data_IF_850213861152
#
_entry.id   IF_850213861152
#
_cell.length_a   1.000
_cell.length_b   1.000
_cell.length_c   1.000
_cell.angle_alpha   90.00
_cell.angle_beta   90.00
_cell.angle_gamma   90.00
#
_symmetry.space_group_name_H-M   'P 1'
#
loop_
_entity.id
_entity.type
_entity.pdbx_description
1 polymer ?
#
# COMPACT_ATOMS: atom_id res chain seq x y z
N UNK A 1 -14.12 13.41 31.32
CA UNK A 1 -13.51 11.98 30.97
C UNK A 1 -13.27 12.22 29.67
N UNK A 2 -12.31 12.80 29.01
CA UNK A 2 -11.93 13.45 27.46
C UNK A 2 -11.22 11.83 27.44
N UNK A 3 -11.56 11.20 26.52
CA UNK A 3 -10.81 9.99 25.92
C UNK A 3 -9.98 10.51 24.86
N UNK A 4 -8.62 11.03 25.23
CA UNK A 4 -8.26 11.32 24.13
C UNK A 4 -7.61 9.79 23.36
N UNK A 5 -8.19 10.32 21.77
CA UNK A 5 -8.21 9.18 21.22
C UNK A 5 -6.38 9.45 20.38
N UNK A 6 -5.23 8.58 20.52
CA UNK A 6 -3.49 8.71 19.99
C UNK A 6 -3.89 8.69 18.67
N UNK A 7 -4.15 9.84 17.59
CA UNK A 7 -3.45 10.13 16.64
C UNK A 7 -2.41 9.21 16.54
N UNK A 8 -2.24 8.13 15.62
CA UNK A 8 -1.41 7.61 14.98
C UNK A 8 -0.33 8.32 14.54
N UNK A 9 0.70 8.73 14.88
CA UNK A 9 1.88 9.61 14.48
C UNK A 9 2.43 8.74 13.48
N UNK A 10 1.94 9.17 12.39
CA UNK A 10 2.84 8.30 10.64
C UNK A 10 4.62 9.27 10.95
N UNK A 11 5.38 8.32 10.85
CA UNK A 11 6.73 8.01 10.75
C UNK A 11 7.06 9.79 9.84
N UNK A 12 7.23 10.39 9.84
CA UNK A 12 7.52 11.51 9.36
C UNK A 12 7.85 11.43 7.76
N UNK A 13 9.31 10.43 7.59
CA UNK A 13 9.54 10.10 6.09
C UNK A 13 10.02 8.59 6.29
N UNK A 14 9.19 7.43 5.55
CA UNK A 14 9.99 6.19 5.38
C UNK A 14 11.66 6.36 4.41
N UNK A 15 12.63 5.69 5.15
CA UNK A 15 13.64 5.67 4.11
C UNK A 15 14.02 4.57 3.96
N UNK A 16 14.30 3.89 2.79
CA UNK A 16 14.78 2.66 2.36
C UNK A 16 15.92 3.20 1.24
N UNK A 17 17.09 1.98 1.30
CA UNK A 17 18.49 2.53 0.96
C UNK A 17 18.06 1.50 -0.45
N UNK A 18 16.92 0.60 -1.11
CA UNK A 18 16.92 -0.22 -1.70
C UNK A 18 16.49 0.45 -3.01
N UNK A 19 16.88 -0.05 -4.48
CA UNK A 19 16.74 0.38 -6.01
C UNK A 19 15.21 0.29 -5.93
N UNK A 20 14.75 0.98 -6.65
CA UNK A 20 12.96 0.55 -6.74
C UNK A 20 12.42 -1.07 -7.28
N UNK A 21 13.95 -1.57 -8.19
CA UNK A 21 13.08 -2.85 -8.84
C UNK A 21 13.55 -4.25 -7.70
N UNK A 22 13.96 -3.81 -6.57
CA UNK A 22 14.49 -4.69 -5.69
C UNK A 22 13.35 -4.45 -4.32
N UNK A 23 12.54 -3.15 -4.15
CA UNK A 23 12.12 -2.60 -2.91
C UNK A 23 11.16 -3.91 -2.71
N UNK A 24 10.12 -4.50 -3.28
CA UNK A 24 9.17 -5.25 -3.22
C UNK A 24 10.12 -6.87 -2.36
N UNK A 25 11.60 -6.80 -2.52
CA UNK A 25 11.89 -8.07 -1.88
C UNK A 25 12.97 -7.43 -0.64
N UNK A 26 12.34 -6.15 -0.12
CA UNK A 26 12.34 -5.30 1.24
C UNK A 26 11.33 -5.76 1.86
N UNK A 27 11.91 -6.81 3.16
CA UNK A 27 10.58 -7.40 3.89
C UNK A 27 9.62 -6.64 4.57
N UNK A 28 11.20 -5.04 5.39
CA UNK A 28 10.76 -3.98 5.85
C UNK A 28 9.84 -2.77 5.32
N UNK A 29 9.82 -2.50 4.25
CA UNK A 29 9.34 -1.98 3.48
C UNK A 29 7.52 -2.74 2.81
N UNK A 30 7.84 -3.91 2.23
CA UNK A 30 6.28 -4.64 2.02
C UNK A 30 5.74 -4.27 3.93
N UNK A 31 5.83 -4.22 4.59
CA UNK A 31 5.40 -4.85 5.86
C UNK A 31 5.02 -2.99 6.23
N UNK A 32 5.46 -2.07 6.02
CA UNK A 32 5.52 -0.71 6.08
C UNK A 32 4.24 0.01 5.20
N UNK A 33 4.52 -0.78 3.61
CA UNK A 33 3.95 -0.46 2.60
C UNK A 33 1.93 -0.83 2.91
N UNK A 34 2.09 -2.17 3.43
CA UNK A 34 0.69 -2.78 3.64
C UNK A 34 0.34 -2.21 4.93
N UNK A 35 0.65 -2.34 6.12
CA UNK A 35 0.02 -1.37 7.17
C UNK A 35 -0.16 -0.04 7.52
N UNK A 36 0.86 0.73 6.82
CA UNK A 36 0.66 1.70 7.11
C UNK A 36 0.44 2.64 6.37
N UNK A 37 0.58 2.70 5.10
CA UNK A 37 0.50 3.27 3.67
C UNK A 37 -1.12 2.68 3.20
N UNK A 38 -1.33 1.23 2.65
CA UNK A 38 -1.78 0.90 2.05
C UNK A 38 -3.41 0.51 2.82
N UNK A 39 -3.11 0.22 3.45
CA UNK A 39 -4.61 0.08 4.42
C UNK A 39 -5.21 1.25 4.65
N UNK A 40 -4.58 2.18 4.79
CA UNK A 40 -5.30 3.81 4.97
C UNK A 40 -5.61 3.97 3.29
N UNK A 41 -4.98 4.00 2.30
CA UNK A 41 -5.46 3.84 1.13
C UNK A 41 -6.89 3.51 0.83
N UNK A 42 -6.44 1.77 0.84
CA UNK A 42 -7.55 1.14 0.32
C UNK A 42 -8.92 1.25 0.64
N UNK A 43 -9.09 1.65 1.94
CA UNK A 43 -10.62 1.87 2.75
C UNK A 43 -11.23 2.79 1.88
N UNK A 44 -10.47 4.06 1.48
CA UNK A 44 -11.00 5.37 0.80
C UNK A 44 -11.80 5.50 -0.82
N UNK A 45 -11.16 4.27 -1.57
CA UNK A 45 -11.52 3.13 -2.73
C UNK A 45 -13.06 3.28 -2.81
N UNK A 46 -13.23 3.52 -3.92
CA UNK A 46 -14.87 3.38 -4.33
C UNK A 46 -15.12 1.89 -4.61
N UNK A 47 -13.85 1.03 -5.36
CA UNK A 47 -13.76 -0.28 -5.56
C UNK A 47 -13.55 -1.06 -4.72
N UNK A 48 -13.10 -0.70 -3.73
CA UNK A 48 -13.11 -1.31 -2.38
C UNK A 48 -14.30 -1.91 -1.81
N UNK A 49 -14.69 -3.14 -1.86
CA UNK A 49 -15.43 -4.12 -1.70
C UNK A 49 -16.11 -4.10 -0.19
N UNK A 50 -15.19 -4.50 0.93
CA UNK A 50 -15.07 -4.48 2.38
C UNK A 50 -15.43 -3.41 3.40
N UNK A 51 -15.92 -2.41 2.51
CA UNK A 51 -16.45 -0.99 3.32
C UNK A 51 -17.65 -1.66 4.47
N UNK A 52 -18.62 -2.75 4.84
CA UNK A 52 -18.84 -2.88 5.64
C UNK A 52 -18.77 -3.55 6.75
N UNK A 53 -17.46 -4.33 6.70
CA UNK A 53 -16.29 -5.66 7.81
C UNK A 53 -14.89 -4.79 7.98
N UNK A 54 -14.72 -5.12 8.90
CA UNK A 54 -13.35 -4.61 9.62
C UNK A 54 -12.12 -5.63 8.87
N UNK A 55 -11.42 -4.63 8.00
CA UNK A 55 -10.34 -5.13 7.71
C UNK A 55 -9.60 -5.48 8.90
N UNK A 56 -8.56 -6.65 8.75
CA UNK A 56 -7.53 -6.83 9.95
C UNK A 56 -6.14 -6.86 9.37
N UNK A 57 -5.97 -7.57 8.52
CA UNK A 57 -4.29 -6.71 7.67
C UNK A 57 -4.46 -7.13 6.57
N UNK A 58 -3.90 -7.04 5.08
CA UNK A 58 -3.13 -6.72 4.22
C UNK A 58 -2.06 -7.91 3.99
N UNK A 59 -2.03 -8.97 3.26
CA UNK A 59 -0.98 -9.29 2.65
C UNK A 59 -0.08 -9.69 0.96
N UNK A 60 0.45 -9.36 0.46
CA UNK A 60 0.96 -9.83 -0.63
C UNK A 60 1.24 -10.43 -0.91
N UNK A 61 0.06 -11.15 -1.69
CA UNK A 61 0.11 -12.24 -1.93
C UNK A 61 0.67 -12.74 -3.60
N UNK A 62 0.87 -12.19 -4.39
CA UNK A 62 2.29 -12.16 -5.43
C UNK A 62 2.19 -10.33 -6.03
N UNK A 63 3.58 -10.45 -6.58
CA UNK A 63 3.65 -9.65 -7.31
C UNK A 63 4.18 -10.21 -9.05
N UNK A 64 4.16 -8.97 -9.76
CA UNK A 64 5.04 -8.92 -10.57
C UNK A 64 5.68 -7.30 -11.54
N UNK A 65 6.54 -7.32 -11.91
CA UNK A 65 6.92 -6.33 -12.00
C UNK A 65 6.48 -6.19 -13.56
N UNK A 66 6.72 -5.05 -14.48
CA UNK A 66 6.16 -4.52 -15.59
C UNK A 66 7.63 -3.40 -16.03
N UNK A 67 8.53 -3.42 -16.42
CA UNK A 67 9.57 -2.28 -17.03
C UNK A 67 9.17 -1.77 -18.75
N UNK A 68 8.69 -0.85 -18.56
CA UNK A 68 8.52 0.13 -19.44
C UNK A 68 9.20 1.50 -19.92
N UNK A 69 9.94 1.86 -21.17
CA UNK A 69 10.82 3.05 -21.29
C UNK A 69 11.59 3.60 -20.01
N UNK A 70 12.16 2.52 -19.09
CA UNK A 70 13.08 2.73 -18.26
C UNK A 70 12.58 3.36 -16.78
N UNK A 71 10.96 3.10 -17.18
CA UNK A 71 9.69 3.35 -15.79
C UNK A 71 9.85 1.74 -15.27
N UNK A 72 9.64 1.61 -13.90
CA UNK A 72 9.33 0.43 -12.62
C UNK A 72 8.12 0.95 -12.57
N UNK A 73 7.23 -0.29 -12.99
CA UNK A 73 5.88 -0.83 -12.55
C UNK A 73 5.74 -2.23 -11.88
N UNK A 74 4.80 -1.73 -11.01
CA UNK A 74 4.48 -2.99 -10.03
C UNK A 74 2.79 -3.98 -10.52
N UNK A 75 2.36 -4.60 -10.70
CA UNK A 75 1.52 -5.62 -10.43
C UNK A 75 1.17 -6.13 -9.46
N UNK A 76 0.55 -5.80 -8.17
CA UNK A 76 0.14 -6.27 -7.14
C UNK A 76 -0.96 -6.85 -6.96
N UNK A 77 -1.10 -8.18 -6.63
CA UNK A 77 -2.05 -9.19 -6.19
C UNK A 77 -2.46 -9.41 -4.26
N UNK A 78 -3.17 -8.48 -4.10
CA UNK A 78 -3.20 -8.35 -2.77
C UNK A 78 -4.52 -9.30 -2.00
N UNK A 79 -4.41 -10.01 -1.11
CA UNK A 79 -4.80 -10.79 -0.36
C UNK A 79 -5.55 -9.58 1.06
N UNK A 80 -7.21 -8.69 1.35
CA UNK A 80 -7.52 -8.28 2.46
C UNK A 80 -8.29 -9.32 2.95
N UNK A 81 -7.44 -9.52 4.09
CA UNK A 81 -7.57 -10.40 5.44
C UNK A 81 -8.77 -9.59 5.93
N UNK A 82 -10.19 -9.88 6.37
CA UNK A 82 -11.13 -9.76 7.67
C UNK A 82 -11.31 -9.83 8.67
N UNK A 83 -12.01 -10.02 10.08
CA UNK A 83 -11.57 -9.94 10.79
C UNK A 83 -13.17 -11.65 11.05
N UNK A 84 -13.46 -10.96 10.43
CA UNK A 84 -15.03 -11.96 10.20
C UNK A 84 -14.52 -13.07 9.39
N UNK A 85 -13.38 -13.60 9.28
CA UNK A 85 -12.89 -14.62 8.70
C UNK A 85 -12.71 -15.24 6.98
N UNK A 86 -13.07 -14.06 6.48
CA UNK A 86 -12.71 -14.21 4.68
C UNK A 86 -11.97 -13.40 4.31
N UNK A 87 -11.56 -13.30 3.16
CA UNK A 87 -10.50 -12.53 2.69
C UNK A 87 -11.07 -12.13 0.96
N UNK A 88 -10.72 -10.95 0.67
CA UNK A 88 -11.00 -10.51 -0.62
C UNK A 88 -9.33 -10.49 -1.86
N UNK A 89 -9.23 -10.52 -2.85
CA UNK A 89 -8.39 -10.44 -3.57
C UNK A 89 -8.08 -9.00 -4.63
N UNK A 90 -7.48 -8.09 -4.11
CA UNK A 90 -7.72 -7.08 -5.33
C UNK A 90 -6.32 -6.69 -6.30
N UNK A 91 -6.20 -6.41 -6.97
CA UNK A 91 -5.45 -6.07 -8.40
C UNK A 91 -4.76 -4.62 -8.52
N UNK A 92 -4.07 -4.46 -7.84
CA UNK A 92 -3.43 -3.28 -7.99
C UNK A 92 -1.99 -2.91 -8.34
N UNK A 93 -2.29 -1.73 -9.72
CA UNK A 93 -0.78 -1.45 -10.57
C UNK A 93 -0.51 -0.24 -9.40
N UNK A 94 0.96 -0.38 -9.12
CA UNK A 94 1.91 0.99 -9.01
C UNK A 94 2.89 1.32 -9.93
N UNK A 95 3.49 2.27 -9.62
CA UNK A 95 4.48 2.88 -10.25
C UNK A 95 5.38 3.64 -9.55
N UNK A 96 6.66 3.88 -9.58
CA UNK A 96 7.76 4.54 -8.93
C UNK A 96 7.97 6.03 -9.73
N UNK A 97 7.95 6.77 -9.26
CA UNK A 97 8.60 8.44 -10.07
C UNK A 97 9.20 8.78 -9.01
N UNK A 98 10.84 9.16 -9.94
CA UNK A 98 11.87 9.66 -9.57
C UNK A 98 11.43 10.73 -9.26
N UNK A 99 10.81 11.73 -10.08
CA UNK A 99 10.35 13.18 -10.10
C UNK A 99 9.37 13.49 -9.22
N UNK A 100 9.93 14.67 -8.37
CA UNK A 100 8.97 14.88 -7.29
C UNK A 100 7.69 15.82 -7.79
N UNK A 101 8.20 16.80 -8.90
CA UNK A 101 7.38 17.48 -9.88
C UNK A 101 6.10 16.76 -10.07
N UNK A 102 5.64 15.16 -10.32
CA UNK A 102 5.10 14.66 -10.91
C UNK A 102 3.94 14.43 -9.65
N UNK A 103 4.06 15.27 -8.35
CA UNK A 103 2.77 14.28 -7.29
C UNK A 103 1.92 15.38 -7.34
N UNK A 104 2.36 17.08 -7.99
CA UNK A 104 1.68 18.20 -8.24
C UNK A 104 0.43 18.18 -9.31
N UNK A 105 0.77 17.49 -10.25
CA UNK A 105 0.14 18.20 -11.39
C UNK A 105 -1.40 17.65 -11.33
N UNK A 106 -1.63 16.20 -10.82
CA UNK A 106 -2.88 15.89 -10.76
C UNK A 106 -3.31 15.21 -9.73
N UNK A 107 -3.74 16.63 -8.55
CA UNK A 107 -4.70 16.87 -7.20
C UNK A 107 -5.19 17.62 -7.54
#
# INVERSE_FOLDING_TARGET
MTKDSKKAILPEVYNFDEKWEELLNNKDFVKAFLSDVLENYIVKQRWYGGKSSKLKYIELAEYFRIQQHGEVYYGLILEVNFVEAFYQHYFLPIAFVSDEAFAEKER
#
